data_IF_781315939163
#
_entry.id   IF_781315939163
#
_cell.length_a   1.000
_cell.length_b   1.000
_cell.length_c   1.000
_cell.angle_alpha   90.00
_cell.angle_beta   90.00
_cell.angle_gamma   90.00
#
_symmetry.space_group_name_H-M   'P 1'
#
loop_
_entity.id
_entity.type
_entity.pdbx_description
1 polymer ?
#
# COMPACT_ATOMS: atom_id res chain seq x y z
N UNK A 1 -9.62 -0.06 -3.06
CA UNK A 1 -9.28 -1.60 -2.94
C UNK A 1 -8.11 -2.36 -3.02
N UNK A 2 -7.95 -2.54 -4.43
CA UNK A 2 -6.70 -3.40 -5.00
C UNK A 2 -5.33 -3.15 -4.49
N UNK A 3 -4.99 -1.60 -4.36
CA UNK A 3 -3.97 -1.17 -3.84
C UNK A 3 -3.40 -1.94 -2.33
N UNK A 4 -4.42 -1.45 -1.37
CA UNK A 4 -4.45 -1.79 0.02
C UNK A 4 -4.41 -3.07 0.20
N UNK A 5 -4.42 -4.26 -0.99
CA UNK A 5 -4.56 -5.29 -0.95
C UNK A 5 -3.56 -5.52 -1.38
N UNK A 6 -2.72 -5.12 -1.92
CA UNK A 6 -1.74 -5.70 -2.84
C UNK A 6 -0.51 -4.83 -1.93
N UNK A 7 -0.48 -3.56 -1.48
CA UNK A 7 0.24 -3.99 0.04
C UNK A 7 0.61 -4.21 0.92
N UNK A 8 -0.67 -4.64 1.64
CA UNK A 8 -1.13 -6.09 2.48
C UNK A 8 -0.78 -6.91 2.24
N UNK A 9 -0.44 -7.86 1.03
CA UNK A 9 0.21 -9.00 0.41
C UNK A 9 1.57 -8.92 0.76
N UNK A 10 2.21 -7.87 0.33
CA UNK A 10 3.77 -7.19 0.22
C UNK A 10 4.51 -7.21 2.19
N UNK A 11 3.18 -6.78 3.17
CA UNK A 11 4.03 -6.58 4.37
C UNK A 11 3.56 -8.03 4.83
N UNK A 12 2.71 -8.81 4.16
CA UNK A 12 2.07 -9.68 5.14
C UNK A 12 3.70 -11.32 4.43
N UNK A 13 3.92 -10.85 3.53
CA UNK A 13 5.01 -11.51 2.97
C UNK A 13 6.19 -10.94 3.34
N UNK A 14 6.62 -10.01 4.12
CA UNK A 14 7.87 -9.60 4.65
C UNK A 14 8.60 -9.34 3.40
N UNK A 15 8.47 -8.63 2.36
CA UNK A 15 8.85 -8.39 1.06
C UNK A 15 9.91 -7.72 1.15
N UNK A 16 11.80 -7.56 0.80
CA UNK A 16 12.46 -6.40 0.75
C UNK A 16 11.98 -5.82 0.00
N UNK A 17 12.12 -4.36 -0.20
CA UNK A 17 11.43 -3.22 -1.04
C UNK A 17 10.10 -3.70 -1.39
N UNK A 18 9.43 -3.32 -0.45
CA UNK A 18 7.93 -3.26 -0.16
C UNK A 18 7.60 -2.06 -0.57
N UNK A 19 8.01 -0.92 -0.30
CA UNK A 19 7.59 0.53 -0.75
C UNK A 19 7.93 0.96 -2.07
N UNK A 20 9.23 0.47 -2.87
CA UNK A 20 8.93 0.99 -4.25
C UNK A 20 8.36 0.09 -5.07
N UNK A 21 7.83 -1.41 -4.36
CA UNK A 21 6.99 -2.48 -5.45
C UNK A 21 5.67 -1.96 -5.71
N UNK A 22 4.73 -1.06 -4.17
CA UNK A 22 4.14 -0.65 -4.00
C UNK A 22 4.28 0.49 -4.80
N UNK A 23 5.15 1.52 -5.04
CA UNK A 23 5.00 2.61 -5.90
C UNK A 23 5.08 2.44 -7.46
N UNK A 24 5.76 1.42 -7.80
CA UNK A 24 5.29 1.09 -8.85
C UNK A 24 4.47 0.33 -9.99
N UNK A 25 3.66 -0.24 -8.87
CA UNK A 25 2.39 -1.14 -8.90
C UNK A 25 1.44 -0.22 -9.06
N UNK A 26 1.30 1.38 -8.12
CA UNK A 26 0.42 2.15 -8.02
C UNK A 26 0.45 3.02 -9.87
N UNK A 27 1.89 3.48 -10.52
CA UNK A 27 2.41 4.06 -11.13
C UNK A 27 1.98 3.27 -12.65
N UNK A 28 1.27 1.89 -12.56
CA UNK A 28 0.97 0.91 -13.75
C UNK A 28 -0.64 0.51 -13.45
N UNK A 29 -0.90 0.50 -12.42
CA UNK A 29 -2.30 -0.25 -12.39
C UNK A 29 -3.62 0.49 -12.93
N UNK A 30 -2.71 2.01 -13.14
CA UNK A 30 -3.98 3.05 -13.16
C UNK A 30 -4.05 2.55 -15.11
N UNK A 31 -3.38 2.23 -15.86
CA UNK A 31 -3.22 2.16 -17.10
C UNK A 31 -3.07 1.13 -17.92
N UNK A 32 -2.71 -0.12 -17.43
CA UNK A 32 -2.40 -1.36 -17.45
C UNK A 32 -2.73 -2.55 -17.00
N UNK A 33 -3.79 -2.29 -16.00
CA UNK A 33 -4.50 -3.40 -14.87
C UNK A 33 -3.24 -4.21 -14.59
N UNK A 34 -3.61 -5.08 -13.72
CA UNK A 34 -3.14 -5.70 -12.67
C UNK A 34 -2.34 -6.98 -12.81
N UNK A 35 -2.34 -7.32 -13.82
CA UNK A 35 -1.28 -8.24 -14.38
C UNK A 35 -0.18 -7.67 -15.17
N UNK A 36 -0.36 -6.36 -15.94
CA UNK A 36 0.67 -5.43 -16.44
C UNK A 36 1.61 -5.22 -15.10
N UNK A 37 0.51 -4.09 -14.49
CA UNK A 37 1.25 -3.59 -13.00
C UNK A 37 2.24 -4.64 -12.27
N UNK A 38 1.88 -5.94 -11.82
CA UNK A 38 2.19 -7.38 -11.14
C UNK A 38 4.06 -7.60 -12.39
N UNK A 39 3.73 -7.47 -13.00
CA UNK A 39 5.21 -7.89 -14.07
C UNK A 39 5.76 -6.78 -13.78
N UNK A 40 5.72 -5.73 -14.13
CA UNK A 40 6.07 -4.28 -13.93
C UNK A 40 7.85 -4.31 -13.32
N UNK A 41 7.04 -4.94 -11.91
CA UNK A 41 8.33 -4.84 -10.59
C UNK A 41 8.89 -5.99 -10.29
N UNK A 42 8.39 -7.43 -11.15
CA UNK A 42 8.54 -8.60 -10.67
C UNK A 42 9.85 -8.65 -10.48
N UNK A 43 10.80 -7.77 -11.16
CA UNK A 43 12.35 -8.49 -11.47
C UNK A 43 12.55 -7.58 -9.82
N UNK A 44 12.05 -6.48 -9.06
CA UNK A 44 12.84 -6.23 -7.54
C UNK A 44 12.25 -7.48 -6.98
N UNK A 45 11.42 -8.24 -6.96
CA UNK A 45 10.44 -9.22 -5.68
C UNK A 45 10.74 -10.60 -6.50
N UNK A 46 11.44 -10.98 -7.70
CA UNK A 46 11.72 -12.06 -8.50
C UNK A 46 11.82 -13.39 -7.10
N UNK A 47 12.29 -13.45 -6.28
CA UNK A 47 12.79 -14.78 -5.41
C UNK A 47 11.37 -14.73 -4.77
N UNK A 48 10.62 -13.93 -4.80
CA UNK A 48 9.40 -14.00 -3.82
C UNK A 48 7.60 -13.86 -4.95
N UNK A 49 7.96 -13.69 -5.63
CA UNK A 49 6.93 -13.24 -6.74
C UNK A 49 5.63 -14.09 -7.04
N UNK A 50 6.37 -15.11 -6.87
CA UNK A 50 5.29 -16.59 -6.81
C UNK A 50 4.42 -16.55 -5.75
N UNK A 51 5.31 -16.47 -4.54
CA UNK A 51 4.50 -16.34 -3.46
C UNK A 51 3.76 -15.23 -2.80
N UNK A 52 4.04 -13.81 -3.21
CA UNK A 52 3.55 -12.94 -3.29
C UNK A 52 2.19 -12.96 -4.51
N UNK A 53 2.14 -13.44 -5.06
CA UNK A 53 1.19 -13.92 -6.22
C UNK A 53 -0.31 -14.92 -6.01
N UNK A 54 0.16 -15.92 -5.45
CA UNK A 54 -0.47 -16.94 -4.62
C UNK A 54 -1.37 -16.53 -3.54
N UNK A 55 -0.24 -15.06 -2.52
CA UNK A 55 -0.84 -14.95 -2.20
C UNK A 55 -2.34 -13.41 -2.46
N UNK A 56 -1.86 -13.02 -2.76
CA UNK A 56 -2.77 -12.01 -4.04
C UNK A 56 -3.78 -12.52 -4.42
N UNK A 57 -3.82 -13.61 -5.23
CA UNK A 57 -5.08 -14.06 -5.75
C UNK A 57 -5.81 -15.35 -4.72
N UNK A 58 -5.20 -15.94 -4.17
CA UNK A 58 -5.79 -16.72 -3.11
C UNK A 58 -6.51 -16.34 -2.00
N UNK A 59 -6.76 -17.18 -1.29
CA UNK A 59 -8.01 -16.46 -0.11
C UNK A 59 -7.51 -15.55 0.79
N UNK A 60 -6.66 -15.99 0.99
CA UNK A 60 -5.46 -14.98 2.22
C UNK A 60 -5.62 -13.55 1.37
N UNK A 61 -5.25 -13.31 0.49
CA UNK A 61 -5.41 -11.91 -0.11
C UNK A 61 -6.53 -11.17 0.29
N UNK A 62 -7.69 -11.94 -0.70
CA UNK A 62 -9.11 -11.73 0.17
C UNK A 62 -9.72 -11.51 1.65
N UNK A 63 -8.84 -11.71 2.24
CA UNK A 63 -9.56 -11.63 3.66
C UNK A 63 -8.17 -10.37 3.98
N UNK A 64 -7.06 -10.30 3.56
CA UNK A 64 -6.14 -8.66 3.92
C UNK A 64 -6.84 -8.18 3.24
N UNK A 65 -7.78 -8.03 1.97
CA UNK A 65 -8.03 -6.82 1.36
C UNK A 65 -9.70 -6.57 2.47
N UNK A 66 -10.53 -7.58 3.20
CA UNK A 66 -11.30 -7.53 4.24
C UNK A 66 -10.75 -6.52 5.46
N UNK A 67 -9.65 -7.02 5.65
CA UNK A 67 -8.94 -6.20 7.38
C UNK A 67 -8.56 -5.62 6.47
N UNK A 68 -8.51 -5.22 5.45
CA UNK A 68 -8.11 -3.28 5.10
C UNK A 68 -9.34 -2.70 5.07
N UNK A 69 -10.42 -3.27 4.27
CA UNK A 69 -11.90 -2.50 4.36
C UNK A 69 -12.17 -1.94 5.71
N UNK A 70 -11.81 -3.16 6.43
CA UNK A 70 -12.92 -3.06 7.87
C UNK A 70 -11.91 -2.10 8.85
N UNK A 71 -10.42 -2.04 8.93
CA UNK A 71 -9.81 -0.84 9.27
C UNK A 71 -10.06 0.67 8.73
N UNK A 72 -10.17 1.01 7.27
CA UNK A 72 -10.58 1.93 6.51
C UNK A 72 -12.36 2.44 7.56
N UNK A 73 -12.59 1.61 7.65
CA UNK A 73 -14.52 2.15 8.25
C UNK A 73 -14.16 2.42 9.49
N UNK A 74 -13.45 1.45 10.80
CA UNK A 74 -13.06 1.55 12.13
C UNK A 74 -12.01 2.76 12.48
N UNK A 75 -11.50 3.56 11.45
CA UNK A 75 -10.69 4.50 12.14
C UNK A 75 -11.48 5.66 12.58
N UNK A 76 -10.52 5.96 13.99
CA UNK A 76 -11.01 6.90 15.00
C UNK A 76 -10.54 8.03 14.66
N UNK A 77 -10.48 9.24 14.87
CA UNK A 77 -11.98 9.66 15.03
C UNK A 77 -13.31 9.37 14.47
N UNK A 78 -12.82 9.40 12.74
CA UNK A 78 -13.77 9.56 11.76
C UNK A 78 -13.46 8.83 11.41
N UNK A 79 -14.19 7.69 10.53
CA UNK A 79 -14.28 6.60 9.44
C UNK A 79 -13.58 7.42 8.14
N UNK A 80 -12.34 6.74 7.39
CA UNK A 80 -12.29 7.22 6.44
C UNK A 80 -13.33 7.17 4.97
N UNK A 81 -13.68 8.57 5.16
CA UNK A 81 -14.47 8.93 4.01
C UNK A 81 -13.64 10.00 2.41
N UNK A 82 -12.63 10.59 2.51
CA UNK A 82 -11.87 10.34 1.47
C UNK A 82 -10.55 10.03 1.38
N UNK A 83 -9.61 9.90 0.27
CA UNK A 83 -8.19 9.72 -0.05
C UNK A 83 -7.53 10.39 -0.83
N UNK A 84 -6.04 10.65 -0.52
CA UNK A 84 -5.72 10.30 -0.04
C UNK A 84 -5.71 10.38 1.78
N UNK A 85 -5.61 9.54 2.68
CA UNK A 85 -5.46 9.36 4.27
C UNK A 85 -4.18 9.33 5.25
N UNK A 86 -3.65 10.47 5.58
CA UNK A 86 -2.67 10.41 6.63
C UNK A 86 -2.62 10.25 7.91
N UNK A 87 -2.05 9.23 8.28
CA UNK A 87 -2.07 9.23 9.91
C UNK A 87 -0.80 9.80 10.74
N UNK A 88 -0.54 10.57 11.23
CA UNK A 88 1.03 11.10 11.89
C UNK A 88 1.32 10.75 13.43
N UNK A 89 1.41 10.02 14.19
CA UNK A 89 1.25 9.72 15.39
C UNK A 89 -0.04 9.36 15.43
N UNK A 90 -1.16 8.43 15.12
CA UNK A 90 -2.22 8.02 14.91
C UNK A 90 -3.46 9.49 15.18
N UNK A 91 -2.72 10.49 14.83
CA UNK A 91 -3.69 12.10 14.31
C UNK A 91 -3.57 12.23 12.87
N UNK A 92 -4.99 12.47 12.39
CA UNK A 92 -4.95 13.20 10.93
C UNK A 92 -4.61 14.53 11.16
N UNK A 93 -3.14 14.92 10.95
CA UNK A 93 -3.09 16.73 10.19
C UNK A 93 -4.33 17.21 9.83
N UNK A 94 -4.38 17.92 9.64
CA UNK A 94 -6.40 18.83 9.47
C UNK A 94 -5.98 19.15 7.95
N UNK A 95 -7.05 18.66 7.34
CA UNK A 95 -7.32 18.88 5.92
C UNK A 95 -6.74 20.16 5.36
N UNK A 96 -6.91 21.54 6.29
CA UNK A 96 -6.02 22.70 5.46
C UNK A 96 -4.64 22.70 5.29
N UNK A 97 -4.24 21.56 5.09
CA UNK A 97 -3.01 21.22 5.19
C UNK A 97 -2.15 20.25 4.02
N UNK A 98 -3.45 20.18 3.39
CA UNK A 98 -2.72 19.27 2.34
C UNK A 98 -2.04 19.19 1.47
N UNK A 99 -1.14 20.15 1.17
CA UNK A 99 -0.13 20.27 0.05
C UNK A 99 1.09 19.83 0.59
N UNK A 100 1.09 18.38 1.02
CA UNK A 100 1.58 17.18 0.88
C UNK A 100 2.70 16.49 -0.05
N UNK A 101 3.42 17.14 -0.68
CA UNK A 101 4.00 16.00 -2.02
C UNK A 101 4.63 15.00 -1.85
N UNK A 102 4.66 13.96 -2.29
CA UNK A 102 4.92 12.70 -1.84
C UNK A 102 6.39 12.68 -1.49
N UNK A 103 7.09 13.99 -2.23
CA UNK A 103 8.77 13.90 -1.67
C UNK A 103 8.82 14.13 0.20
N UNK A 104 7.85 14.35 0.64
CA UNK A 104 7.97 14.89 2.42
C UNK A 104 8.08 13.14 2.68
N UNK A 105 7.35 12.17 2.41
CA UNK A 105 7.26 10.85 3.04
C UNK A 105 8.65 9.96 3.27
N UNK A 106 9.79 10.54 1.77
CA UNK A 106 11.36 10.24 2.25
C UNK A 106 12.00 10.84 3.15
N UNK A 107 11.59 11.92 4.00
CA UNK A 107 12.25 12.39 5.03
C UNK A 107 12.24 12.02 5.97
N UNK A 108 11.24 11.25 6.26
CA UNK A 108 10.89 10.52 7.58
C UNK A 108 11.61 9.43 7.82
N UNK A 109 11.89 8.56 6.76
CA UNK A 109 12.50 7.67 7.04
C UNK A 109 14.43 7.70 7.26
N UNK A 110 14.53 9.12 8.01
CA UNK A 110 16.26 9.61 8.23
C UNK A 110 15.97 10.00 9.87
N UNK A 111 14.57 9.79 10.76
CA UNK A 111 14.83 10.04 12.01
C UNK A 111 14.87 8.41 13.06
N UNK A 112 15.69 7.83 12.88
CA UNK A 112 16.54 6.98 13.87
C UNK A 112 17.78 6.68 13.10
N UNK A 113 18.48 7.46 14.05
CA UNK A 113 19.77 7.11 14.38
C UNK A 113 19.96 8.34 15.27
#
# INVERSE_FOLDING_TARGET
MLQKKFAKTLFTQKVKGALPSIVCFERNIQHYGIEHAMKTFSAFIRSQYRQIRQCYDGPRGIQLQREAAQKTMSTRPNSIVEVPYLLINDYTPSVDMNNLKASAIGQMDQIDT
#
